data_IF_838629603597
#
_entry.id   IF_838629603597
#
_cell.length_a   1.000
_cell.length_b   1.000
_cell.length_c   1.000
_cell.angle_alpha   90.00
_cell.angle_beta   90.00
_cell.angle_gamma   90.00
#
_symmetry.space_group_name_H-M   'P 1'
#
loop_
_entity.id
_entity.type
_entity.pdbx_description
1 polymer ?
#
# COMPACT_ATOMS: atom_id res chain seq x y z
N UNK A 1 2.82 -22.48 -35.03
CA UNK A 1 1.97 -22.24 -33.57
C UNK A 1 2.03 -21.75 -32.96
N UNK A 2 2.01 -20.43 -33.48
CA UNK A 2 2.77 -18.97 -31.81
C UNK A 2 1.98 -19.57 -30.55
N UNK A 3 2.24 -20.06 -29.28
CA UNK A 3 1.94 -19.56 -28.07
C UNK A 3 1.87 -18.53 -27.85
N UNK A 4 0.71 -18.33 -27.67
CA UNK A 4 0.13 -16.54 -27.47
C UNK A 4 1.05 -17.02 -25.90
N UNK A 5 1.75 -15.99 -25.64
CA UNK A 5 2.06 -15.74 -23.98
C UNK A 5 1.18 -14.76 -23.16
N UNK A 6 0.21 -15.61 -22.75
CA UNK A 6 -0.78 -15.17 -21.79
C UNK A 6 -0.10 -14.20 -20.54
N UNK A 7 0.05 -12.88 -21.18
CA UNK A 7 0.69 -11.66 -19.69
C UNK A 7 -0.31 -12.20 -18.60
N UNK A 8 0.39 -13.08 -18.07
CA UNK A 8 0.05 -13.19 -16.81
C UNK A 8 -0.21 -11.59 -15.69
N UNK A 9 -1.80 -11.52 -15.36
CA UNK A 9 -1.81 -10.39 -14.35
C UNK A 9 -1.33 -10.37 -13.23
N UNK A 10 -1.32 -8.97 -12.92
CA UNK A 10 -1.16 -9.00 -11.08
C UNK A 10 -1.81 -10.11 -10.33
N UNK A 11 -1.26 -10.42 -9.24
CA UNK A 11 -2.05 -11.50 -8.05
C UNK A 11 -2.63 -10.96 -6.80
N UNK A 12 -3.66 -11.10 -6.30
CA UNK A 12 -3.83 -10.51 -5.28
C UNK A 12 -2.56 -11.60 -3.74
N UNK A 13 -2.17 -11.06 -3.30
CA UNK A 13 -1.69 -11.15 -2.20
C UNK A 13 -2.58 -11.63 -0.90
N UNK A 14 -2.27 -12.61 -0.30
CA UNK A 14 -3.26 -12.86 0.73
C UNK A 14 -2.41 -12.69 2.35
N UNK A 15 -2.91 -12.00 3.03
CA UNK A 15 -1.66 -11.92 4.12
C UNK A 15 -2.76 -12.40 5.31
N UNK A 16 -3.67 -12.36 6.01
CA UNK A 16 -4.39 -12.21 6.60
C UNK A 16 -5.49 -13.00 7.39
N UNK A 17 -5.43 -14.31 6.45
CA UNK A 17 -6.24 -15.53 6.14
C UNK A 17 -6.75 -15.76 7.78
N UNK A 18 -7.99 -15.59 8.91
CA UNK A 18 -8.12 -16.04 9.52
C UNK A 18 -8.40 -15.15 11.12
N UNK A 19 -8.28 -14.09 10.98
CA UNK A 19 -8.32 -13.08 11.90
C UNK A 19 -9.84 -13.27 12.48
N UNK A 20 -10.11 -13.17 14.15
CA UNK A 20 -10.97 -13.02 14.19
C UNK A 20 -11.87 -11.79 14.05
N UNK A 21 -13.23 -11.68 13.28
CA UNK A 21 -13.93 -10.58 13.26
C UNK A 21 -14.29 -9.50 14.42
N UNK A 22 -14.07 -8.21 14.22
CA UNK A 22 -14.28 -7.30 14.73
C UNK A 22 -15.17 -7.03 15.59
N UNK A 23 -16.52 -7.70 14.84
CA UNK A 23 -18.20 -7.77 15.13
C UNK A 23 -18.50 -8.82 14.54
N UNK A 24 -19.62 -9.32 15.04
CA UNK A 24 -20.24 -10.80 14.70
C UNK A 24 -19.98 -10.95 13.45
N UNK A 25 -20.52 -12.38 12.95
CA UNK A 25 -20.76 -12.66 11.42
C UNK A 25 -21.97 -11.79 10.79
N UNK A 26 -21.47 -11.00 9.58
CA UNK A 26 -22.74 -9.76 8.74
C UNK A 26 -23.63 -10.85 8.43
N UNK A 27 -24.89 -10.50 8.86
CA UNK A 27 -26.11 -11.15 8.05
C UNK A 27 -26.54 -10.91 7.01
N UNK A 28 -26.25 -11.92 5.50
CA UNK A 28 -26.05 -12.81 4.23
C UNK A 28 -27.55 -11.59 4.09
N UNK A 29 -27.59 -10.87 2.52
CA UNK A 29 -28.37 -10.45 1.73
C UNK A 29 -27.82 -10.07 0.33
N UNK A 30 -28.54 -8.97 -0.06
CA UNK A 30 -28.39 -8.51 -1.29
C UNK A 30 -27.18 -7.53 -1.46
N UNK A 31 -26.51 -7.24 -2.27
CA UNK A 31 -25.04 -7.13 -2.24
C UNK A 31 -25.61 -5.54 -3.38
N UNK A 32 -25.08 -4.30 -3.14
CA UNK A 32 -25.35 -3.03 -4.26
C UNK A 32 -23.59 -2.89 -3.97
N UNK A 33 -23.75 -2.49 -5.40
CA UNK A 33 -21.92 -1.59 -5.87
C UNK A 33 -22.65 -0.31 -5.88
N UNK A 34 -21.73 0.50 -5.41
CA UNK A 34 -21.41 1.93 -5.60
C UNK A 34 -20.10 2.54 -5.78
N UNK A 35 -20.43 3.72 -6.03
CA UNK A 35 -20.96 4.62 -6.74
C UNK A 35 -21.43 4.31 -8.10
N UNK A 36 -20.91 4.23 -8.81
CA UNK A 36 -21.10 3.51 -10.34
C UNK A 36 -20.54 1.97 -10.64
N UNK A 37 -21.60 1.04 -10.57
CA UNK A 37 -20.90 -0.21 -11.32
C UNK A 37 -20.45 -0.28 -12.34
N UNK A 38 -19.55 -1.38 -12.45
CA UNK A 38 -18.90 -1.81 -13.66
C UNK A 38 -19.28 -3.39 -13.69
N UNK A 39 -19.06 -4.01 -15.03
CA UNK A 39 -19.67 -5.18 -15.51
C UNK A 39 -18.37 -6.42 -14.58
N UNK A 40 -17.09 -5.83 -14.84
CA UNK A 40 -16.27 -6.78 -13.63
C UNK A 40 -16.32 -6.75 -12.46
N UNK A 41 -16.74 -5.58 -11.55
CA UNK A 41 -17.14 -6.11 -10.37
C UNK A 41 -18.61 -7.11 -10.18
N UNK A 42 -19.59 -6.49 -11.03
CA UNK A 42 -21.30 -7.02 -11.23
C UNK A 42 -20.61 -8.44 -11.26
N UNK A 43 -20.04 -9.00 -12.45
CA UNK A 43 -19.59 -10.30 -12.33
C UNK A 43 -18.89 -11.18 -11.58
N UNK A 44 -18.24 -10.65 -10.66
CA UNK A 44 -17.52 -11.11 -9.00
C UNK A 44 -18.48 -11.08 -8.36
N UNK A 45 -19.26 -10.35 -8.35
CA UNK A 45 -20.67 -10.69 -7.15
C UNK A 45 -21.58 -11.63 -8.00
N UNK A 46 -21.91 -12.20 -9.37
CA UNK A 46 -22.03 -12.83 -9.89
C UNK A 46 -21.62 -14.52 -9.61
N UNK A 47 -20.43 -14.23 -9.75
CA UNK A 47 -20.01 -15.52 -9.53
C UNK A 47 -19.39 -15.98 -8.47
N UNK A 48 -19.51 -15.12 -7.35
CA UNK A 48 -19.17 -15.72 -6.12
C UNK A 48 -20.82 -16.07 -5.18
N UNK A 49 -21.76 -15.59 -6.44
CA UNK A 49 -23.43 -16.26 -5.85
C UNK A 49 -24.09 -15.04 -4.96
N UNK A 50 -23.82 -14.26 -5.23
CA UNK A 50 -24.34 -13.02 -4.80
C UNK A 50 -25.20 -12.64 -5.72
N UNK A 51 -26.26 -11.73 -5.07
CA UNK A 51 -27.47 -11.16 -5.67
C UNK A 51 -27.40 -9.80 -5.74
N UNK A 52 -27.16 -8.64 -6.75
CA UNK A 52 -27.08 -7.71 -7.24
C UNK A 52 -28.36 -6.92 -6.93
N UNK A 53 -28.40 -5.76 -6.07
CA UNK A 53 -29.87 -5.31 -6.20
C UNK A 53 -30.07 -3.60 -6.19
N UNK A 54 -30.68 -3.23 -6.31
CA UNK A 54 -30.53 -1.30 -5.85
C UNK A 54 -30.61 -0.82 -4.66
N UNK A 55 -29.28 0.25 -4.25
CA UNK A 55 -29.64 0.84 -2.86
C UNK A 55 -30.88 0.77 -2.46
N UNK A 56 -31.10 -0.09 -1.17
CA UNK A 56 -32.88 0.05 -0.28
C UNK A 56 -32.57 -1.13 0.90
N UNK A 57 -33.74 -1.14 1.67
CA UNK A 57 -33.90 -1.87 2.20
C UNK A 57 -33.56 -3.59 2.35
N UNK A 58 -33.40 -3.74 1.21
CA UNK A 58 -33.23 -5.15 1.14
C UNK A 58 -31.38 -5.15 1.04
N UNK A 59 -30.58 -4.18 0.74
CA UNK A 59 -29.65 -4.04 0.91
C UNK A 59 -28.83 -4.48 1.69
N UNK A 60 -27.84 -5.65 1.91
CA UNK A 60 -26.86 -5.98 3.48
C UNK A 60 -25.35 -6.22 3.20
N UNK A 61 -25.18 -6.04 2.11
CA UNK A 61 -23.31 -5.61 1.29
C UNK A 61 -23.84 -4.34 0.63
N UNK A 62 -22.51 -3.52 1.11
CA UNK A 62 -21.53 -2.99 -0.38
C UNK A 62 -20.53 -3.00 -1.02
N UNK A 63 -20.22 -3.04 -2.09
CA UNK A 63 -19.16 -2.94 -2.59
C UNK A 63 -18.86 -1.33 -3.00
N UNK A 64 -18.15 -0.81 -2.08
CA UNK A 64 -17.66 0.67 -2.29
C UNK A 64 -16.20 0.87 -3.71
N UNK A 65 -16.84 1.67 -4.44
CA UNK A 65 -15.73 1.94 -5.44
C UNK A 65 -14.98 3.06 -5.60
N UNK A 66 -15.55 4.48 -5.03
CA UNK A 66 -15.04 5.91 -5.04
C UNK A 66 -13.60 5.55 -3.17
N UNK A 67 -13.01 5.63 -3.62
CA UNK A 67 -11.90 6.37 -2.59
C UNK A 67 -11.94 7.75 -2.00
N UNK A 68 -12.27 8.84 -3.07
CA UNK A 68 -12.56 10.21 -2.50
C UNK A 68 -13.90 10.67 -2.06
N UNK A 69 -14.97 9.70 -1.89
CA UNK A 69 -16.18 10.19 -1.30
C UNK A 69 -16.65 9.32 -0.47
N UNK A 70 -16.13 9.55 0.66
CA UNK A 70 -16.74 8.94 2.03
C UNK A 70 -18.10 9.42 2.66
N UNK A 71 -18.67 10.39 2.58
CA UNK A 71 -19.51 11.48 2.70
C UNK A 71 -20.63 10.48 1.33
N UNK A 72 -20.56 9.90 0.52
CA UNK A 72 -21.76 9.34 -0.38
C UNK A 72 -21.32 8.00 0.26
N UNK A 73 -20.52 7.19 0.82
CA UNK A 73 -20.87 5.93 1.99
C UNK A 73 -22.15 6.13 2.83
N UNK A 74 -21.44 7.29 4.01
CA UNK A 74 -22.37 7.58 4.73
C UNK A 74 -23.48 7.51 4.34
N UNK A 75 -23.94 8.49 3.31
CA UNK A 75 -25.44 8.63 2.63
C UNK A 75 -25.90 7.07 2.36
N UNK A 76 -24.89 6.38 2.06
CA UNK A 76 -25.62 4.72 1.36
C UNK A 76 -26.09 4.06 2.82
N UNK A 77 -24.97 4.16 3.95
CA UNK A 77 -25.33 3.81 4.95
C UNK A 77 -26.56 4.21 5.60
N UNK A 78 -26.96 5.18 5.38
CA UNK A 78 -28.27 5.97 5.76
C UNK A 78 -29.64 5.56 5.27
N UNK A 79 -29.34 5.43 4.45
CA UNK A 79 -30.59 5.17 3.32
C UNK A 79 -31.33 3.60 3.47
N UNK A 80 -30.04 2.46 3.19
CA UNK A 80 -29.74 0.94 3.86
C UNK A 80 -29.43 0.64 5.08
N UNK A 81 -30.00 1.24 6.60
CA UNK A 81 -29.83 0.84 7.38
C UNK A 81 -29.04 -0.73 7.93
N UNK A 82 -29.76 -1.63 6.96
CA UNK A 82 -29.78 -3.08 7.03
C UNK A 82 -28.78 -3.67 6.64
N UNK A 83 -27.61 -2.81 6.09
CA UNK A 83 -25.98 -3.03 5.72
C UNK A 83 -24.90 -3.38 6.95
N UNK A 84 -24.86 -4.66 6.88
CA UNK A 84 -23.94 -5.61 7.61
C UNK A 84 -22.20 -5.97 7.18
N UNK A 85 -22.45 -5.43 6.04
CA UNK A 85 -21.02 -5.94 5.33
C UNK A 85 -20.70 -4.46 4.64
N UNK A 86 -19.33 -4.21 4.62
CA UNK A 86 -18.72 -3.09 3.18
C UNK A 86 -17.36 -3.63 2.86
N UNK A 87 -16.95 -3.62 1.66
CA UNK A 87 -16.22 -3.98 0.91
C UNK A 87 -14.95 -2.43 0.54
N UNK A 88 -14.30 -1.72 0.81
CA UNK A 88 -13.43 -0.38 0.64
C UNK A 88 -12.80 -0.70 -0.17
N UNK A 89 -12.50 -0.05 -1.28
CA UNK A 89 -11.50 -0.07 -2.76
C UNK A 89 -10.26 -0.30 -2.44
N UNK A 90 -9.41 0.72 -1.71
CA UNK A 90 -8.18 0.72 -0.81
C UNK A 90 -8.00 -0.18 -0.04
N UNK A 91 -6.35 -0.30 0.11
CA UNK A 91 -5.75 -0.90 1.22
C UNK A 91 -5.52 0.09 2.50
N UNK A 92 -5.55 1.48 2.16
CA UNK A 92 -5.55 2.33 3.09
C UNK A 92 -6.93 2.96 3.11
N UNK A 93 -7.37 2.79 4.58
CA UNK A 93 -8.92 3.56 4.66
C UNK A 93 -8.57 4.56 5.55
N UNK A 94 -7.56 5.01 5.27
CA UNK A 94 -7.75 6.61 6.48
C UNK A 94 -8.99 7.84 5.69
N UNK A 95 -9.37 7.29 5.02
CA UNK A 95 -10.77 8.63 4.11
C UNK A 95 -11.69 8.14 5.23
N UNK A 96 -12.18 6.39 5.21
CA UNK A 96 -13.29 6.14 5.77
C UNK A 96 -13.23 5.82 7.43
N UNK A 97 -11.95 6.44 7.96
CA UNK A 97 -11.93 6.36 9.70
C UNK A 97 -12.59 6.81 10.83
N UNK A 98 -13.30 7.73 9.99
CA UNK A 98 -14.88 8.04 10.80
C UNK A 98 -15.75 7.20 10.91
N UNK A 99 -16.09 6.91 9.40
CA UNK A 99 -17.37 5.85 9.41
C UNK A 99 -17.20 4.34 9.97
N UNK A 100 -15.42 4.17 9.92
CA UNK A 100 -15.27 2.51 10.54
C UNK A 100 -15.21 2.82 12.28
N UNK A 101 -15.20 4.29 12.67
CA UNK A 101 -15.34 4.52 13.74
C UNK A 101 -16.64 4.25 14.57
N UNK A 102 -17.77 4.73 13.86
CA UNK A 102 -19.08 4.87 13.79
C UNK A 102 -19.80 3.85 13.71
N UNK A 103 -19.72 2.92 12.94
CA UNK A 103 -20.33 1.95 12.32
C UNK A 103 -19.57 0.42 12.74
N UNK A 104 -18.98 0.45 12.64
CA UNK A 104 -17.56 -0.50 12.85
C UNK A 104 -18.20 -1.16 14.21
N UNK A 105 -19.21 -1.22 14.85
CA UNK A 105 -20.22 -1.85 15.84
C UNK A 105 -21.05 -3.32 15.22
N UNK A 106 -21.63 -3.05 14.35
CA UNK A 106 -22.49 -2.94 13.60
C UNK A 106 -22.26 -3.35 11.98
N UNK A 107 -21.23 -3.12 11.79
CA UNK A 107 -20.79 -2.96 10.18
C UNK A 107 -19.33 -3.96 10.03
N UNK A 108 -19.21 -4.81 9.12
CA UNK A 108 -18.32 -5.15 9.00
C UNK A 108 -17.22 -4.63 8.19
N UNK A 109 -16.48 -3.89 8.21
CA UNK A 109 -15.63 -3.20 6.80
C UNK A 109 -14.90 -4.45 6.37
N UNK A 110 -13.98 -4.21 4.94
CA UNK A 110 -13.10 -5.14 4.45
C UNK A 110 -12.73 -4.09 3.23
N UNK A 111 -11.30 -4.10 3.44
CA UNK A 111 -9.95 -3.32 2.49
C UNK A 111 -9.91 -4.06 1.42
N UNK A 112 -9.33 -3.30 0.23
CA UNK A 112 -8.41 -4.26 -0.70
C UNK A 112 -6.74 -4.67 -0.20
N UNK A 113 -6.46 -4.40 1.15
CA UNK A 113 -5.05 -4.82 1.92
C UNK A 113 -4.56 -6.46 1.31
N UNK A 114 -3.76 -5.71 0.85
CA UNK A 114 -2.91 -6.93 0.19
C UNK A 114 -3.36 -7.80 -1.24
N UNK A 115 -4.33 -7.34 -1.91
CA UNK A 115 -5.27 -7.00 -3.10
C UNK A 115 -3.83 -6.47 -4.28
N UNK A 116 -2.92 -5.26 -3.95
CA UNK A 116 -2.49 -4.40 -4.81
C UNK A 116 -1.04 -4.87 -4.51
N UNK A 117 -0.69 -5.54 -3.54
CA UNK A 117 0.90 -5.87 -3.20
C UNK A 117 1.87 -6.16 -4.36
N UNK A 118 1.30 -6.88 -5.18
CA UNK A 118 2.46 -6.84 -6.41
C UNK A 118 3.00 -5.89 -7.14
N UNK A 119 1.34 -4.57 -7.34
CA UNK A 119 1.82 -3.55 -8.77
C UNK A 119 2.78 -2.94 -7.77
N UNK A 120 2.67 -2.60 -6.34
CA UNK A 120 2.69 -1.20 -5.30
C UNK A 120 4.37 -1.79 -4.95
N UNK A 121 4.80 -3.23 -5.17
CA UNK A 121 6.33 -3.78 -4.91
C UNK A 121 6.88 -3.89 -6.06
N UNK A 122 6.95 -3.79 -7.24
CA UNK A 122 7.02 -3.57 -8.79
C UNK A 122 7.31 -2.03 -8.89
N UNK A 123 6.42 -1.39 -8.41
CA UNK A 123 6.72 0.51 -8.61
C UNK A 123 7.53 0.29 -7.30
N UNK A 124 7.97 -0.16 -6.38
CA UNK A 124 9.00 0.11 -5.02
C UNK A 124 10.13 -0.16 -5.36
N UNK A 125 10.28 -1.49 -6.52
CA UNK A 125 11.91 -2.01 -7.02
C UNK A 125 12.12 -0.98 -7.95
N UNK A 126 10.95 -0.63 -9.11
CA UNK A 126 11.20 0.74 -10.16
C UNK A 126 11.64 1.40 -9.60
N UNK A 127 11.41 1.73 -8.66
CA UNK A 127 12.27 3.01 -7.55
C UNK A 127 13.19 3.08 -6.71
N UNK A 128 13.62 1.61 -6.24
CA UNK A 128 15.04 1.31 -5.76
C UNK A 128 15.95 1.74 -7.41
N UNK A 129 15.11 0.97 -8.21
CA UNK A 129 16.50 0.73 -9.50
C UNK A 129 17.04 1.84 -9.98
N UNK A 130 15.41 2.98 -10.27
CA UNK A 130 15.86 4.47 -10.96
C UNK A 130 16.93 5.05 -10.00
N UNK A 131 16.69 5.27 -8.36
CA UNK A 131 17.42 5.87 -7.63
C UNK A 131 18.90 5.66 -7.92
N UNK A 132 19.03 3.78 -7.22
CA UNK A 132 20.78 3.33 -7.41
C UNK A 132 20.78 3.89 -8.70
N UNK A 133 20.47 4.00 -9.94
CA UNK A 133 21.59 4.22 -11.75
C UNK A 133 21.15 5.75 -11.77
N UNK A 134 20.38 6.46 -11.00
CA UNK A 134 20.43 8.19 -11.22
C UNK A 134 19.87 8.32 -12.27
N UNK A 135 18.94 7.65 -12.46
CA UNK A 135 17.78 7.59 -13.37
C UNK A 135 17.03 9.32 -13.56
N UNK A 136 16.78 9.58 -12.13
CA UNK A 136 16.23 10.94 -12.14
C UNK A 136 17.09 12.02 -12.34
N UNK A 137 17.91 11.97 -12.08
CA UNK A 137 19.09 12.99 -12.68
C UNK A 137 19.50 12.87 -14.39
N UNK A 138 19.89 11.64 -14.61
CA UNK A 138 19.88 11.03 -16.03
C UNK A 138 18.67 11.97 -16.96
N UNK A 139 17.48 11.20 -16.96
CA UNK A 139 16.46 11.88 -17.48
C UNK A 139 15.85 13.58 -17.72
N UNK A 140 16.74 14.08 -16.40
CA UNK A 140 16.76 15.82 -16.92
C UNK A 140 17.70 16.11 -17.63
N UNK A 141 19.15 15.36 -17.95
CA UNK A 141 20.57 15.95 -18.82
C UNK A 141 19.87 16.25 -20.33
N UNK A 142 20.50 17.19 -20.54
CA UNK A 142 20.05 17.20 -21.77
C UNK A 142 21.86 17.34 -23.04
N UNK A 143 22.55 16.95 -22.12
CA UNK A 143 24.59 16.60 -22.53
C UNK A 143 25.22 16.14 -22.11
N UNK A 144 25.50 14.74 -23.29
CA UNK A 144 26.30 13.53 -22.59
C UNK A 144 27.63 13.76 -21.67
N UNK A 145 26.93 13.52 -20.40
CA UNK A 145 28.03 13.58 -19.37
C UNK A 145 28.48 12.22 -19.47
N UNK A 146 30.23 12.51 -18.71
CA UNK A 146 31.13 11.34 -18.83
C UNK A 146 31.65 10.77 -17.51
N UNK A 147 30.68 11.35 -15.97
CA UNK A 147 31.07 11.19 -14.69
C UNK A 147 30.45 9.83 -14.70
N UNK A 148 31.24 8.72 -14.16
CA UNK A 148 30.51 7.90 -13.70
C UNK A 148 29.62 7.66 -12.45
N UNK A 149 28.33 7.58 -12.30
CA UNK A 149 27.28 7.87 -11.30
C UNK A 149 26.48 6.35 -11.05
N UNK A 150 26.21 5.71 -10.54
CA UNK A 150 25.25 5.20 -9.75
C UNK A 150 26.08 3.81 -9.04
N UNK A 151 25.22 3.06 -8.44
CA UNK A 151 25.22 1.77 -7.65
C UNK A 151 24.30 0.50 -8.15
N UNK A 152 25.29 -0.56 -8.11
CA UNK A 152 23.71 -1.53 -8.38
C UNK A 152 23.50 -2.27 -7.00
N UNK A 153 22.38 -2.95 -7.13
CA UNK A 153 21.64 -3.12 -6.15
C UNK A 153 22.04 -4.74 -5.69
N UNK A 154 22.81 -5.48 -6.48
CA UNK A 154 23.05 -6.98 -6.18
C UNK A 154 24.08 -6.67 -4.73
N UNK A 155 23.59 -7.40 -3.76
CA UNK A 155 24.72 -7.44 -2.89
C UNK A 155 24.40 -6.25 -1.64
N UNK A 156 23.85 -5.59 -1.64
CA UNK A 156 23.12 -4.17 -0.95
C UNK A 156 22.44 -4.85 0.16
N UNK A 157 22.54 -3.97 1.30
CA UNK A 157 21.82 -3.96 2.28
C UNK A 157 20.75 -3.27 2.27
N UNK A 158 19.52 -3.93 1.52
CA UNK A 158 17.97 -3.06 2.58
C UNK A 158 17.69 -2.80 3.95
N UNK A 159 17.23 -2.14 4.26
CA UNK A 159 16.02 -1.94 5.53
C UNK A 159 15.10 -1.72 4.86
N UNK A 160 13.84 -2.63 4.74
CA UNK A 160 12.83 -2.61 4.52
C UNK A 160 11.71 -2.25 5.83
N UNK A 161 11.04 -1.33 5.83
CA UNK A 161 9.57 -0.95 7.01
C UNK A 161 8.55 -1.10 7.02
N UNK A 162 8.08 -2.52 7.51
CA UNK A 162 7.19 -2.82 7.25
C UNK A 162 6.70 -4.39 6.74
N UNK A 163 5.90 -5.08 7.12
CA UNK A 163 5.77 -6.59 7.08
C UNK A 163 4.61 -6.98 6.87
N UNK A 164 3.82 -6.08 5.49
CA UNK A 164 2.84 -6.06 4.79
C UNK A 164 2.38 -6.84 3.76
N UNK A 165 1.52 -7.38 2.34
CA UNK A 165 1.70 -8.15 1.17
C UNK A 165 2.51 -6.96 0.68
N UNK A 166 2.81 -6.35 0.50
CA UNK A 166 3.84 -5.24 -0.29
C UNK A 166 4.86 -5.50 0.04
N UNK A 167 5.07 -5.45 1.33
CA UNK A 167 6.79 -5.62 2.35
C UNK A 167 7.15 -7.11 1.52
N UNK A 168 6.61 -7.77 1.76
CA UNK A 168 6.56 -9.12 1.67
C UNK A 168 6.69 -9.84 0.04
N UNK A 169 6.19 -8.76 -0.77
CA UNK A 169 5.97 -9.04 -2.32
C UNK A 169 7.40 -8.34 -2.61
N UNK A 170 7.81 -7.36 -2.05
CA UNK A 170 9.22 -6.56 -2.35
C UNK A 170 10.19 -7.44 -2.11
N UNK A 171 10.29 -8.26 -0.70
CA UNK A 171 11.30 -9.46 -0.66
C UNK A 171 11.10 -10.05 -1.48
N UNK A 172 10.07 -11.04 -2.70
CA UNK A 172 10.22 -11.59 -3.31
C UNK A 172 10.89 -10.96 -4.58
N UNK A 173 10.56 -9.63 -4.71
CA UNK A 173 11.18 -8.90 -6.15
C UNK A 173 12.57 -8.94 -6.04
N UNK A 174 12.95 -8.43 -5.13
CA UNK A 174 14.61 -8.60 -4.87
C UNK A 174 15.28 -9.12 -4.51
N UNK A 175 15.10 -10.38 -4.17
CA UNK A 175 15.41 -12.03 -3.83
C UNK A 175 16.87 -12.35 -4.98
N UNK A 176 16.87 -12.10 -6.20
CA UNK A 176 17.51 -12.37 -7.25
C UNK A 176 18.34 -11.18 -7.42
N UNK A 177 18.37 -10.19 -6.77
CA UNK A 177 20.23 -9.68 -6.34
C UNK A 177 20.34 -9.92 -5.30
N UNK A 178 20.62 -10.72 -4.91
CA UNK A 178 21.07 -11.22 -3.67
C UNK A 178 21.87 -10.02 -2.53
N UNK A 179 20.68 -9.31 -2.49
CA UNK A 179 20.52 -8.69 -1.05
C UNK A 179 20.59 -9.09 -0.05
N UNK A 180 21.02 -7.99 1.02
CA UNK A 180 20.64 -8.57 2.47
C UNK A 180 19.36 -7.57 2.80
N UNK A 181 18.52 -8.09 3.61
CA UNK A 181 17.32 -7.63 3.62
C UNK A 181 16.99 -7.83 5.55
N UNK A 182 17.14 -6.52 5.80
CA UNK A 182 16.58 -6.10 7.60
C UNK A 182 15.17 -5.78 7.46
N UNK A 183 14.49 -6.39 8.05
CA UNK A 183 13.00 -5.95 8.03
C UNK A 183 12.50 -5.35 9.58
N UNK A 184 12.01 -3.96 9.33
CA UNK A 184 11.73 -2.98 10.99
C UNK A 184 10.10 -3.44 10.82
N UNK A 185 9.45 -4.19 12.23
CA UNK A 185 8.03 -4.10 12.52
C UNK A 185 7.74 -3.74 13.79
N UNK A 186 6.61 -3.79 14.28
CA UNK A 186 6.19 -3.74 15.96
C UNK A 186 6.42 -5.18 16.13
N UNK A 187 6.72 -6.07 15.91
CA UNK A 187 7.30 -7.43 16.86
C UNK A 187 8.36 -8.02 16.06
N UNK A 188 8.97 -9.23 17.03
CA UNK A 188 10.15 -9.22 16.32
C UNK A 188 10.03 -10.74 16.20
N UNK A 189 8.82 -10.94 15.49
CA UNK A 189 8.75 -12.12 14.56
C UNK A 189 9.32 -12.10 13.39
N UNK A 190 9.90 -12.97 13.17
CA UNK A 190 10.79 -13.47 11.53
C UNK A 190 9.65 -13.51 10.74
N UNK A 191 10.48 -13.00 9.92
CA UNK A 191 9.77 -12.68 8.86
C UNK A 191 10.22 -13.20 7.25
N UNK A 192 9.50 -14.27 6.79
CA UNK A 192 9.99 -15.23 5.96
C UNK A 192 11.01 -14.62 4.46
N UNK A 193 11.84 -14.32 4.47
CA UNK A 193 12.96 -14.31 3.03
C UNK A 193 13.68 -12.94 3.58
N UNK A 194 13.30 -12.95 4.89
CA UNK A 194 14.44 -11.48 5.55
C UNK A 194 15.38 -12.66 6.10
N UNK A 195 16.75 -11.63 6.09
CA UNK A 195 17.96 -12.10 6.46
C UNK A 195 17.94 -11.65 8.03
N UNK A 196 17.22 -10.55 8.69
CA UNK A 196 17.23 -10.20 10.04
C UNK A 196 15.90 -9.42 10.23
N UNK A 197 15.15 -9.85 11.37
CA UNK A 197 13.37 -8.80 11.85
C UNK A 197 14.05 -7.73 12.81
N UNK A 198 14.09 -6.70 13.14
CA UNK A 198 13.83 -6.06 14.40
C UNK A 198 12.38 -5.62 14.85
N UNK A 199 12.71 -5.03 15.92
CA UNK A 199 11.51 -4.00 16.29
C UNK A 199 11.67 -2.56 15.97
N UNK A 200 10.70 -1.82 15.51
CA UNK A 200 10.71 -0.21 15.34
C UNK A 200 11.57 0.30 15.83
N UNK A 201 11.66 0.37 17.76
CA UNK A 201 12.73 0.67 18.54
C UNK A 201 13.85 0.97 18.03
N UNK A 202 14.32 -0.34 17.26
CA UNK A 202 15.78 -0.66 17.02
C UNK A 202 15.55 0.04 15.44
N UNK A 203 15.12 0.62 14.88
CA UNK A 203 15.36 1.20 13.64
C UNK A 203 16.74 1.95 13.27
N UNK A 204 17.13 3.04 14.16
CA UNK A 204 18.32 3.14 14.36
C UNK A 204 19.41 2.59 14.68
N UNK A 205 19.55 1.40 15.02
CA UNK A 205 20.81 0.61 14.97
C UNK A 205 21.15 0.22 13.76
N UNK A 206 20.00 -0.19 12.60
CA UNK A 206 20.53 -0.30 11.45
C UNK A 206 20.48 0.46 9.95
N UNK A 207 20.00 1.58 10.48
CA UNK A 207 20.34 2.61 9.39
C UNK A 207 21.50 2.65 9.16
N UNK A 208 22.73 3.24 9.96
CA UNK A 208 24.02 3.28 9.27
C UNK A 208 24.23 2.07 8.63
N UNK A 209 24.07 1.01 8.42
CA UNK A 209 24.49 0.20 7.22
C UNK A 209 23.36 -0.11 6.18
N UNK A 210 22.64 0.95 6.24
CA UNK A 210 21.49 0.55 5.01
C UNK A 210 22.27 1.23 3.36
N UNK A 211 21.90 0.43 2.54
CA UNK A 211 22.34 1.20 1.45
C UNK A 211 20.83 1.52 0.45
N UNK A 212 19.75 1.10 0.69
CA UNK A 212 18.64 1.41 0.40
C UNK A 212 17.20 1.35 2.13
N UNK A 213 16.50 2.60 2.24
CA UNK A 213 15.64 2.23 2.96
C UNK A 213 14.50 1.91 2.37
N UNK A 214 13.56 1.19 2.36
CA UNK A 214 12.40 1.22 1.76
C UNK A 214 10.87 1.09 3.03
N UNK A 215 9.90 2.25 2.57
CA UNK A 215 8.88 2.20 3.40
C UNK A 215 7.47 1.74 3.21
N UNK A 216 7.10 0.87 3.40
CA UNK A 216 6.34 -0.18 3.41
C UNK A 216 5.29 -0.56 4.29
N UNK A 217 5.50 0.34 5.74
CA UNK A 217 4.57 0.63 7.03
C UNK A 217 2.99 0.95 6.43
N UNK A 218 2.17 0.92 7.57
CA UNK A 218 1.14 1.32 7.78
C UNK A 218 1.55 3.06 8.43
N UNK A 219 0.66 3.92 7.98
CA UNK A 219 0.95 5.30 8.94
C UNK A 219 -0.26 4.81 10.10
N UNK A 220 0.01 4.96 11.57
CA UNK A 220 -0.15 5.72 12.84
C UNK A 220 0.63 6.49 13.52
N UNK A 221 0.00 6.87 14.45
CA UNK A 221 0.75 7.85 15.69
C UNK A 221 1.41 7.38 15.80
N UNK A 222 2.11 5.98 15.94
CA UNK A 222 3.31 5.31 16.05
C UNK A 222 4.45 4.86 15.20
N UNK A 223 4.02 5.69 13.80
CA UNK A 223 5.22 5.89 12.69
C UNK A 223 4.70 7.13 11.76
N UNK A 224 4.07 8.19 12.52
CA UNK A 224 4.41 9.33 12.04
C UNK A 224 5.44 10.00 12.24
N UNK A 225 6.09 10.62 10.99
CA UNK A 225 7.22 11.48 11.19
C UNK A 225 8.15 10.08 11.70
N UNK A 226 8.00 9.00 11.56
CA UNK A 226 8.92 7.88 11.59
C UNK A 226 10.61 8.23 10.80
N UNK A 227 10.67 8.69 10.02
CA UNK A 227 12.11 9.17 9.31
C UNK A 227 12.05 10.44 9.43
N UNK A 228 13.15 11.20 10.63
CA UNK A 228 13.07 12.43 10.12
C UNK A 228 14.68 13.09 10.21
N UNK A 229 15.08 13.96 10.64
CA UNK A 229 16.58 14.73 10.31
C UNK A 229 17.56 13.91 11.27
N UNK A 230 17.07 13.07 12.55
CA UNK A 230 18.21 12.35 13.02
C UNK A 230 18.18 10.92 11.95
N UNK A 231 17.22 10.39 12.02
CA UNK A 231 17.21 9.25 11.16
C UNK A 231 18.17 8.93 9.24
N UNK A 232 17.95 10.24 9.01
CA UNK A 232 18.69 10.89 8.03
C UNK A 232 20.32 11.11 8.25
N UNK A 233 20.67 11.03 9.37
CA UNK A 233 21.69 12.01 9.44
C UNK A 233 22.55 10.45 10.60
N UNK A 234 21.69 9.43 10.64
CA UNK A 234 22.48 7.84 10.76
C UNK A 234 22.84 6.87 9.09
N UNK A 235 21.76 7.56 8.31
CA UNK A 235 22.14 6.60 7.02
C UNK A 235 22.99 7.09 6.30
N UNK A 236 23.88 6.49 5.48
CA UNK A 236 25.48 6.66 4.68
C UNK A 236 25.01 7.59 3.73
N UNK A 237 25.80 8.80 3.36
CA UNK A 237 25.57 9.43 2.53
C UNK A 237 24.66 8.71 0.88
N UNK A 238 25.69 7.63 0.65
CA UNK A 238 25.51 7.01 -0.99
C UNK A 238 24.05 6.52 -0.26
N UNK A 239 23.26 6.63 1.00
CA UNK A 239 22.14 5.92 0.84
C UNK A 239 20.61 6.29 0.05
N UNK A 240 19.83 5.22 -0.38
CA UNK A 240 18.61 5.87 -1.25
C UNK A 240 17.40 5.60 0.22
N UNK A 241 16.81 6.27 0.20
CA UNK A 241 15.48 6.15 0.54
C UNK A 241 14.13 6.12 -0.67
N UNK A 242 13.58 5.13 -0.45
CA UNK A 242 12.56 4.65 -1.36
C UNK A 242 10.60 4.61 -0.10
N UNK A 243 9.46 5.41 -0.06
CA UNK A 243 8.38 5.56 0.40
C UNK A 243 7.15 5.20 -0.45
N UNK A 244 6.81 4.12 -0.51
CA UNK A 244 5.85 3.76 -1.49
C UNK A 244 4.51 3.28 -0.48
N UNK A 245 4.74 3.66 0.90
CA UNK A 245 3.39 4.02 1.70
C UNK A 245 2.72 4.94 2.15
N UNK A 246 2.60 6.08 2.78
CA UNK A 246 2.73 7.56 3.10
C UNK A 246 3.14 8.10 3.65
N UNK A 247 3.01 9.75 3.25
CA UNK A 247 3.67 10.85 2.89
C UNK A 247 4.08 11.15 4.44
N UNK A 248 3.15 11.31 5.44
CA UNK A 248 3.55 11.61 6.70
C UNK A 248 4.31 10.79 7.43
N UNK A 249 4.62 9.36 6.82
CA UNK A 249 6.02 8.07 7.34
C UNK A 249 7.16 9.14 7.47
N UNK A 250 7.56 10.56 6.67
CA UNK A 250 8.55 10.82 6.22
C UNK A 250 8.62 12.61 6.73
N UNK A 251 9.95 13.13 7.54
CA UNK A 251 9.49 14.61 7.44
C UNK A 251 9.90 14.66 6.25
N UNK A 252 9.17 15.86 5.28
CA UNK A 252 9.40 16.26 4.05
C UNK A 252 10.49 17.06 3.81
N UNK A 253 10.48 18.28 5.27
CA UNK A 253 11.49 19.35 5.07
C UNK A 253 12.71 18.96 5.24
N UNK A 254 12.59 17.69 6.32
CA UNK A 254 13.88 17.16 6.62
C UNK A 254 14.66 16.43 5.70
N UNK A 255 13.90 15.61 4.26
CA UNK A 255 14.04 15.07 3.56
C UNK A 255 14.61 16.70 2.55
N UNK A 256 14.31 17.18 2.50
CA UNK A 256 14.90 18.29 1.63
C UNK A 256 16.12 18.60 2.18
N UNK A 257 16.21 18.90 3.38
CA UNK A 257 17.60 19.29 3.73
C UNK A 257 18.68 18.47 4.16
N UNK A 258 18.31 16.79 4.08
CA UNK A 258 18.97 16.13 3.94
C UNK A 258 19.98 15.59 2.50
N UNK A 259 18.65 15.99 1.62
CA UNK A 259 18.75 15.52 -0.02
C UNK A 259 19.82 16.86 -0.14
N UNK A 260 19.92 18.22 -0.20
CA UNK A 260 20.36 19.23 -0.15
C UNK A 260 21.81 19.24 0.23
N UNK A 261 21.70 18.49 1.48
CA UNK A 261 23.16 18.59 1.89
C UNK A 261 23.55 17.31 1.78
N UNK A 262 23.38 16.41 0.92
CA UNK A 262 23.94 15.12 0.66
C UNK A 262 24.15 13.72 1.50
N UNK A 263 23.54 14.57 3.03
CA UNK A 263 23.48 13.43 3.84
C UNK A 263 22.68 12.31 3.91
N UNK A 264 21.86 12.28 2.32
CA UNK A 264 21.79 11.33 1.30
C UNK A 264 21.28 11.04 0.15
N UNK A 265 21.60 10.05 -0.61
CA UNK A 265 22.49 10.71 -2.39
C UNK A 265 20.78 10.52 -3.12
N UNK A 266 19.84 10.12 -2.43
CA UNK A 266 18.68 10.33 -3.72
C UNK A 266 17.29 9.54 -2.78
N UNK A 267 15.87 10.02 -3.17
CA UNK A 267 14.66 9.80 -2.86
C UNK A 267 13.54 9.12 -3.73
N UNK A 268 13.45 8.19 -3.43
CA UNK A 268 12.04 7.88 -4.62
C UNK A 268 10.80 7.86 -4.03
N UNK A 269 9.85 8.70 -5.07
CA UNK A 269 8.76 9.52 -3.21
C UNK A 269 7.63 8.98 -4.33
N UNK A 270 6.71 8.07 -4.29
CA UNK A 270 5.03 7.66 -4.89
C UNK A 270 4.35 8.75 -3.91
N UNK A 271 4.45 8.92 -2.64
CA UNK A 271 3.59 9.32 -1.68
C UNK A 271 4.58 11.22 -1.24
N UNK A 272 3.62 11.89 -0.83
CA UNK A 272 4.23 13.11 -0.12
C UNK A 272 3.51 13.72 1.12
N UNK A 273 4.17 14.60 1.98
CA UNK A 273 3.41 15.30 2.51
C UNK A 273 3.97 16.51 2.70
N UNK A 274 2.90 18.14 2.35
CA UNK A 274 1.16 17.38 1.91
C UNK A 274 1.32 16.74 0.50
N UNK A 275 -0.11 15.97 0.58
CA UNK A 275 -0.28 15.34 -0.98
C UNK A 275 -1.92 15.77 -1.26
N UNK A 276 -1.67 16.56 -2.27
CA UNK A 276 -1.44 16.33 -3.25
C UNK A 276 0.18 17.45 -2.85
N UNK A 277 1.61 17.01 -3.52
CA UNK A 277 2.67 18.21 -3.74
C UNK A 277 2.46 19.66 -4.15
N UNK A 278 2.66 20.38 -3.24
CA UNK A 278 2.41 21.57 -4.19
C UNK A 278 3.21 22.16 -5.61
N UNK A 279 2.70 22.49 -6.42
CA UNK A 279 3.39 23.28 -7.37
C UNK A 279 4.96 23.90 -6.79
N UNK A 280 5.81 24.11 -7.60
CA UNK A 280 6.83 24.72 -6.77
C UNK A 280 8.10 23.91 -5.57
N UNK A 281 7.06 23.06 -5.12
CA UNK A 281 7.67 22.25 -4.05
C UNK A 281 9.33 21.94 -4.34
N UNK A 282 10.67 22.10 -3.33
CA UNK A 282 11.51 21.74 -3.30
C UNK A 282 11.65 20.33 -4.22
N UNK A 283 11.29 19.68 -3.63
CA UNK A 283 11.57 18.38 -4.27
C UNK A 283 11.04 17.86 -5.52
N UNK A 284 10.37 18.82 -6.46
CA UNK A 284 10.19 18.69 -7.99
C UNK A 284 11.68 19.39 -8.14
N UNK A 285 12.05 19.85 -8.21
CA UNK A 285 13.34 20.44 -8.67
C UNK A 285 14.93 19.88 -7.81
N UNK A 286 14.96 19.18 -6.81
CA UNK A 286 15.54 18.46 -6.38
C UNK A 286 16.27 17.52 -7.36
N UNK A 287 18.02 17.20 -7.83
CA UNK A 287 18.35 16.53 -8.48
C UNK A 287 18.38 15.13 -7.64
N UNK A 288 18.09 14.59 -6.74
CA UNK A 288 18.22 13.67 -5.77
C UNK A 288 17.01 13.15 -5.81
N UNK A 289 16.18 13.88 -5.84
CA UNK A 289 14.46 13.25 -5.49
C UNK A 289 13.70 12.96 -7.38
N UNK A 290 13.05 11.80 -6.78
CA UNK A 290 11.94 10.91 -8.25
C UNK A 290 10.95 11.26 -7.32
N UNK A 291 9.60 12.22 -7.97
CA UNK A 291 8.32 12.07 -7.77
C UNK A 291 7.94 11.25 -8.45
N UNK A 292 6.69 10.29 -8.31
CA UNK A 292 5.15 9.89 -9.02
C UNK A 292 4.03 9.93 -7.75
N UNK A 293 3.04 10.62 -8.76
CA UNK A 293 1.85 11.45 -7.82
C UNK A 293 1.19 10.14 -7.16
N UNK A 294 1.23 9.15 -6.29
CA UNK A 294 0.76 8.09 -5.62
C UNK A 294 0.18 7.73 -7.29
N UNK A 295 1.03 7.09 -7.74
CA UNK A 295 0.56 5.99 -8.96
C UNK A 295 1.31 4.64 -9.12
N UNK A 296 1.74 4.85 -7.97
CA UNK A 296 1.82 2.77 -8.08
C UNK A 296 1.08 2.10 -8.52
N UNK A 297 0.29 2.41 -8.37
CA UNK A 297 -0.94 1.02 -9.22
C UNK A 297 -1.76 2.33 -10.04
N UNK A 298 -2.35 1.47 -11.00
CA UNK A 298 -3.04 2.04 -11.82
C UNK A 298 -4.51 1.54 -11.93
N UNK A 299 -5.91 2.52 -12.49
CA UNK A 299 -6.73 1.52 -12.77
C UNK A 299 -7.06 0.17 -13.04
N UNK A 300 -6.45 -0.05 -14.41
CA UNK A 300 -6.18 -0.78 -15.46
C UNK A 300 -5.54 -2.45 -14.27
N UNK A 301 -4.66 -2.05 -13.71
CA UNK A 301 -3.92 -2.95 -12.53
C UNK A 301 -4.56 -3.37 -11.52
N UNK A 302 -5.26 -2.49 -10.61
CA UNK A 302 -5.91 -2.65 -9.77
C UNK A 302 -7.63 -3.34 -9.99
N UNK A 303 -8.12 -3.10 -10.84
CA UNK A 303 -9.72 -3.21 -11.04
C UNK A 303 -10.10 -4.81 -11.18
N UNK A 304 -9.03 -5.54 -11.67
CA UNK A 304 -9.10 -7.11 -11.72
C UNK A 304 -8.86 -7.76 -10.24
N UNK A 305 -7.50 -7.34 -9.13
CA UNK A 305 -7.49 -7.43 -8.64
C UNK A 305 -8.81 -6.98 -7.12
N UNK A 306 -9.17 -6.11 -7.63
CA UNK A 306 -10.27 -5.58 -6.22
C UNK A 306 -11.32 -6.34 -6.75
N UNK A 307 -11.86 -6.91 -8.14
CA UNK A 307 -13.29 -7.61 -8.44
C UNK A 307 -12.77 -9.09 -7.68
N UNK A 308 -11.48 -9.64 -7.52
CA UNK A 308 -11.31 -11.29 -7.28
C UNK A 308 -11.68 -10.93 -5.84
N UNK A 309 -11.00 -9.91 -5.21
CA UNK A 309 -11.21 -9.50 -3.85
C UNK A 309 -12.59 -9.56 -3.49
N UNK A 310 -13.69 -8.83 -4.11
CA UNK A 310 -14.80 -8.67 -3.73
C UNK A 310 -15.64 -10.14 -4.27
N UNK A 311 -15.36 -10.91 -5.18
CA UNK A 311 -15.87 -12.34 -5.04
C UNK A 311 -15.47 -13.08 -3.79
N UNK A 312 -14.17 -13.36 -3.68
CA UNK A 312 -13.82 -13.90 -2.38
C UNK A 312 -14.56 -13.05 -1.17
N UNK A 313 -14.86 -11.89 -1.02
CA UNK A 313 -15.61 -11.58 0.38
C UNK A 313 -17.15 -11.60 0.04
N UNK A 314 -17.43 -11.44 -0.98
CA UNK A 314 -18.97 -12.02 -1.31
C UNK A 314 -19.35 -13.12 -0.68
N UNK A 315 -18.13 -14.14 -1.17
CA UNK A 315 -18.59 -15.79 -1.43
C UNK A 315 -18.37 -15.77 0.63
N UNK A 316 -17.67 -15.44 1.56
CA UNK A 316 -17.43 -15.44 2.93
C UNK A 316 -18.66 -14.50 3.47
N UNK A 317 -19.38 -13.42 2.59
CA UNK A 317 -20.28 -12.86 2.87
C UNK A 317 -21.46 -13.82 3.26
N UNK A 318 -21.71 -14.71 2.24
CA UNK A 318 -22.85 -15.50 2.04
C UNK A 318 -22.75 -16.79 3.05
N UNK A 319 -21.98 -17.09 3.50
CA UNK A 319 -21.67 -18.19 4.10
C UNK A 319 -22.11 -18.10 5.76
N UNK A 320 -22.01 -17.02 5.89
CA UNK A 320 -23.21 -16.14 7.22
C UNK A 320 -22.21 -17.08 8.38
N UNK A 321 -20.59 -17.54 8.55
CA UNK A 321 -19.72 -18.08 9.95
C UNK A 321 -18.80 -17.50 10.08
N UNK A 322 -18.53 -16.11 9.65
CA UNK A 322 -17.73 -15.36 9.67
C UNK A 322 -16.44 -15.38 9.05
N UNK A 323 -16.26 -16.57 8.59
CA UNK A 323 -15.33 -17.15 8.50
C UNK A 323 -14.95 -16.44 6.71
N UNK A 324 -13.11 -16.89 5.99
CA UNK A 324 -12.90 -16.27 4.90
C UNK A 324 -12.88 -14.91 4.54
N UNK A 325 -13.58 -13.80 5.36
CA UNK A 325 -12.93 -12.53 4.86
C UNK A 325 -11.88 -12.55 4.70
N UNK A 326 -10.90 -11.59 4.19
CA UNK A 326 -9.65 -11.09 3.62
C UNK A 326 -9.71 -9.56 3.57
N UNK A 327 -9.00 -9.07 4.45
CA UNK A 327 -8.55 -7.16 4.54
C UNK A 327 -9.34 -7.13 5.15
N UNK A 328 -10.00 -7.70 6.60
CA UNK A 328 -11.12 -7.04 7.76
C UNK A 328 -9.71 -6.03 8.77
N UNK A 329 -11.09 -4.79 8.50
CA UNK A 329 -10.02 -3.74 8.97
C UNK A 329 -10.94 -3.86 10.53
N UNK A 330 -9.35 -3.53 11.48
CA UNK A 330 -10.44 -3.73 12.77
C UNK A 330 -10.60 -1.86 12.92
N UNK A 331 -10.99 -1.23 13.95
CA UNK A 331 -11.64 -0.25 14.19
C UNK A 331 -11.11 0.32 14.99
N UNK A 332 -10.03 -0.22 16.11
CA UNK A 332 -10.03 -0.31 17.14
C UNK A 332 -7.97 0.39 16.29
N UNK A 333 -7.48 -0.41 15.55
CA UNK A 333 -6.24 -0.32 15.11
C UNK A 333 -6.12 0.40 13.57
N UNK A 334 -7.88 1.28 13.07
CA UNK A 334 -7.88 1.96 11.84
C UNK A 334 -7.23 1.24 10.92
N UNK A 335 -6.43 0.33 10.57
CA UNK A 335 -6.34 -0.71 9.53
C UNK A 335 -6.57 -2.19 9.19
#
# INVERSE_FOLDING_TARGET
>A
MSEQHQHRGHRAVVTDGGRPLPVGPPTPGAVTILPTPTDLHEDAVRQAGGTLADLGSDTRGIVWLDASDPDGLQQALTIAPGVTWVQLPFAGVDAFAHLIAEHGDRVLFTSAKGAYAEPVAEHALALTLATLRVLQKRARTTTWGREPEGLSLYGRHVVLIGAGGIALEYLRLVAPFDVRVTVVRRSADDVPGADRTVTTDQLDDVLPDADVVVVAAAMTAGTSGLLGAHQFALMPDHARLVNIARGGLVDTDALVDALRSGSIAAAGLDVTDPEPLPDGHPLWSEPGALVTPHQADTPDMVAPLLAERVGTNVAAFLRADGTGFIGVVDPAAGY
#
